data_IF_929504541911
#
_entry.id   IF_929504541911
#
_cell.length_a   1.000
_cell.length_b   1.000
_cell.length_c   1.000
_cell.angle_alpha   90.00
_cell.angle_beta   90.00
_cell.angle_gamma   90.00
#
_symmetry.space_group_name_H-M   'P 1'
#
loop_
_entity.id
_entity.type
_entity.pdbx_description
1 polymer ?
#
# COMPACT_ATOMS: atom_id res chain seq x y z
N UNK A 1 18.28 21.42 -16.01
CA UNK A 1 16.98 21.08 -16.24
C UNK A 1 16.38 21.43 -17.59
N UNK A 2 16.90 20.47 -18.41
CA UNK A 2 16.57 20.76 -19.94
C UNK A 2 15.02 20.01 -20.46
N UNK A 3 14.25 21.13 -20.67
CA UNK A 3 12.87 20.72 -21.19
C UNK A 3 13.13 19.65 -22.61
N UNK A 4 11.83 18.56 -22.83
CA UNK A 4 12.08 18.22 -23.73
C UNK A 4 11.44 18.15 -25.00
N UNK A 5 12.67 19.35 -25.52
CA UNK A 5 12.65 20.06 -26.94
C UNK A 5 12.57 19.34 -27.79
N UNK A 6 11.98 18.89 -28.56
CA UNK A 6 11.17 18.33 -29.88
C UNK A 6 10.93 19.22 -30.37
N UNK A 7 12.27 19.61 -31.51
CA UNK A 7 11.85 20.44 -33.07
C UNK A 7 11.05 21.71 -32.44
N UNK A 8 11.35 22.85 -31.74
CA UNK A 8 10.92 24.35 -31.23
C UNK A 8 9.45 24.16 -30.45
N UNK A 9 8.77 22.83 -30.34
CA UNK A 9 7.64 22.86 -29.44
C UNK A 9 7.47 22.24 -27.88
N UNK A 10 7.01 23.29 -27.60
CA UNK A 10 7.33 23.38 -26.18
C UNK A 10 5.77 23.31 -25.50
N UNK A 11 5.77 22.17 -24.74
CA UNK A 11 4.24 21.94 -24.34
C UNK A 11 4.71 21.73 -22.54
N UNK A 12 4.09 22.57 -21.83
CA UNK A 12 3.56 22.16 -20.29
C UNK A 12 2.93 20.90 -20.08
N UNK A 13 2.50 20.75 -20.99
CA UNK A 13 1.25 19.53 -20.86
C UNK A 13 2.43 18.39 -21.18
N UNK A 14 2.66 18.09 -21.90
CA UNK A 14 3.76 16.58 -22.21
C UNK A 14 4.94 16.70 -21.32
N UNK A 15 5.59 18.28 -20.68
CA UNK A 15 6.71 18.56 -19.98
C UNK A 15 6.19 17.26 -18.66
N UNK A 16 5.29 17.58 -18.24
CA UNK A 16 4.83 17.59 -16.89
C UNK A 16 4.39 16.15 -16.81
N UNK A 17 3.84 15.80 -17.70
CA UNK A 17 3.45 14.27 -18.04
C UNK A 17 5.13 13.62 -18.07
N UNK A 18 5.86 13.61 -19.23
CA UNK A 18 7.16 12.87 -18.89
C UNK A 18 7.80 13.46 -17.50
N UNK A 19 7.75 14.60 -17.03
CA UNK A 19 8.56 14.93 -15.83
C UNK A 19 7.64 13.55 -14.44
N UNK A 20 6.65 13.29 -14.57
CA UNK A 20 5.92 12.60 -13.14
C UNK A 20 6.89 11.66 -13.85
N UNK A 21 6.75 10.73 -15.34
CA UNK A 21 6.90 9.30 -15.35
C UNK A 21 8.35 9.39 -14.78
N UNK A 22 9.76 10.26 -14.59
CA UNK A 22 10.68 10.09 -14.79
C UNK A 22 11.61 10.46 -13.57
N UNK A 23 10.64 11.34 -12.50
CA UNK A 23 11.47 12.34 -10.91
C UNK A 23 11.83 11.01 -10.31
N UNK A 24 12.53 11.53 -9.90
CA UNK A 24 12.87 10.13 -8.89
C UNK A 24 13.17 10.95 -7.34
N UNK A 25 12.31 9.79 -6.63
CA UNK A 25 10.96 10.21 -5.65
C UNK A 25 12.28 10.17 -4.11
N UNK A 26 13.64 9.95 -4.33
CA UNK A 26 14.87 9.36 -3.17
C UNK A 26 14.34 10.61 -2.65
N UNK A 27 14.36 11.85 -2.94
CA UNK A 27 13.96 13.27 -2.22
C UNK A 27 12.68 13.43 -1.77
N UNK A 28 11.48 13.05 -1.43
CA UNK A 28 10.34 12.89 -1.37
C UNK A 28 10.10 12.07 0.29
N UNK A 29 11.24 11.92 0.52
CA UNK A 29 11.03 10.46 1.72
C UNK A 29 11.49 11.56 3.42
N UNK A 30 10.97 12.88 3.14
CA UNK A 30 10.75 12.76 4.77
C UNK A 30 9.57 12.86 5.93
N UNK A 31 10.24 12.12 6.90
CA UNK A 31 9.61 11.83 7.72
C UNK A 31 9.96 13.35 8.89
N UNK A 32 9.20 14.04 9.05
CA UNK A 32 9.77 15.57 10.01
C UNK A 32 9.41 15.39 10.72
N UNK A 33 9.09 14.17 11.83
CA UNK A 33 8.33 13.91 13.28
C UNK A 33 7.12 15.00 13.76
N UNK A 34 6.45 15.19 12.35
CA UNK A 34 5.26 15.73 12.92
C UNK A 34 3.86 14.95 13.41
N UNK A 35 4.25 13.94 13.31
CA UNK A 35 3.26 12.48 13.66
C UNK A 35 4.36 11.92 15.45
N UNK A 36 3.12 11.62 16.35
CA UNK A 36 3.80 11.52 17.59
C UNK A 36 3.99 9.69 17.80
N UNK A 37 5.00 9.58 17.96
CA UNK A 37 5.44 8.42 18.10
C UNK A 37 5.15 7.62 19.20
N UNK A 38 4.30 6.28 19.46
CA UNK A 38 4.40 5.20 20.52
C UNK A 38 4.77 4.23 20.24
N UNK A 39 5.96 3.74 21.21
CA UNK A 39 5.85 1.92 21.95
C UNK A 39 4.65 1.88 22.96
N UNK A 40 4.63 0.51 23.07
CA UNK A 40 4.15 -0.10 24.18
C UNK A 40 2.74 0.19 24.96
N UNK A 41 1.56 1.18 24.22
CA UNK A 41 0.33 1.79 24.07
C UNK A 41 -0.26 1.05 24.80
N UNK A 42 -1.45 1.19 25.85
CA UNK A 42 -2.42 0.34 25.92
C UNK A 42 -3.87 0.67 25.54
N UNK A 43 -4.27 -0.51 25.97
CA UNK A 43 -5.94 0.06 25.05
C UNK A 43 -6.79 0.87 25.69
N UNK A 44 -6.58 1.39 27.07
CA UNK A 44 -7.10 2.96 27.75
C UNK A 44 -6.64 3.96 27.21
N UNK A 45 -5.30 3.78 27.48
CA UNK A 45 -4.14 5.26 26.38
C UNK A 45 -5.05 5.24 25.02
N UNK A 46 -4.76 4.07 24.87
CA UNK A 46 -4.97 4.47 22.64
C UNK A 46 -6.36 4.77 22.93
N UNK A 47 -7.76 4.49 23.44
CA UNK A 47 -9.29 5.33 23.15
C UNK A 47 -8.92 6.19 23.55
N UNK A 48 -8.39 6.97 24.84
CA UNK A 48 -8.67 8.16 25.63
C UNK A 48 -7.85 9.05 24.36
N UNK A 49 -6.90 8.66 24.70
CA UNK A 49 -6.03 10.20 23.78
C UNK A 49 -6.40 9.80 22.18
N UNK A 50 -6.11 8.78 21.44
CA UNK A 50 -6.09 8.61 19.89
C UNK A 50 -6.88 8.49 18.99
N UNK A 51 -7.75 7.65 19.60
CA UNK A 51 -9.07 6.83 18.89
C UNK A 51 -9.81 8.35 18.55
N UNK A 52 -10.40 8.28 17.54
CA UNK A 52 -11.06 9.31 17.03
C UNK A 52 -10.55 10.70 17.12
N UNK A 53 -9.28 11.07 17.76
CA UNK A 53 -8.97 12.26 17.69
C UNK A 53 -7.68 13.15 17.50
N UNK A 54 -6.53 12.24 17.14
CA UNK A 54 -5.17 12.57 16.53
C UNK A 54 -4.54 11.07 15.56
N UNK A 55 -3.97 11.29 15.23
CA UNK A 55 -3.01 10.03 14.64
C UNK A 55 -1.94 10.62 15.26
N UNK A 56 -1.59 8.74 15.40
CA UNK A 56 -0.23 8.52 16.14
C UNK A 56 0.80 7.23 15.15
N UNK A 57 1.63 7.17 15.35
CA UNK A 57 2.08 6.20 14.59
C UNK A 57 2.48 5.20 15.43
N UNK A 58 2.56 3.63 15.69
CA UNK A 58 2.76 2.86 16.56
C UNK A 58 3.51 1.98 16.38
N UNK A 59 4.59 1.96 16.90
CA UNK A 59 6.05 1.23 16.88
C UNK A 59 5.87 -0.13 17.80
N UNK A 60 6.57 -1.18 17.27
CA UNK A 60 6.65 -2.63 18.09
C UNK A 60 5.51 -3.92 17.66
N UNK A 61 4.33 -3.10 17.39
CA UNK A 61 2.91 -4.15 17.57
C UNK A 61 3.25 -5.47 16.15
N UNK A 62 3.72 -4.59 15.00
CA UNK A 62 4.12 -5.91 13.85
C UNK A 62 5.36 -6.30 13.75
N UNK A 63 6.32 -6.23 15.24
CA UNK A 63 7.42 -7.06 14.82
C UNK A 63 7.84 -8.11 14.87
N UNK A 64 6.65 -9.19 15.55
CA UNK A 64 6.38 -10.67 15.57
C UNK A 64 5.96 -11.13 14.41
N UNK A 65 5.74 -10.76 13.20
CA UNK A 65 4.92 -10.58 12.12
C UNK A 65 5.94 -11.34 11.48
N UNK A 66 5.48 -12.63 10.95
CA UNK A 66 6.26 -13.51 9.96
C UNK A 66 6.15 -12.58 8.27
N UNK A 67 5.17 -11.68 8.38
CA UNK A 67 5.24 -10.90 7.14
C UNK A 67 6.84 -10.01 6.89
N UNK A 68 7.40 -9.50 7.97
CA UNK A 68 8.51 -8.51 8.24
C UNK A 68 9.88 -9.24 7.13
N UNK A 69 10.03 -10.56 7.58
CA UNK A 69 11.18 -11.44 7.09
C UNK A 69 10.80 -12.17 5.63
N UNK A 70 8.89 -12.83 5.23
CA UNK A 70 9.01 -13.80 4.36
C UNK A 70 8.14 -12.57 2.95
N UNK A 71 7.65 -11.44 3.36
CA UNK A 71 7.30 -10.30 2.14
C UNK A 71 8.33 -9.75 1.70
N UNK A 72 9.04 -10.49 1.38
CA UNK A 72 10.24 -9.54 -0.06
C UNK A 72 9.95 -10.46 -1.56
N UNK A 73 10.19 -9.53 -2.21
CA UNK A 73 9.52 -9.79 -3.84
C UNK A 73 9.97 -11.10 -4.23
N UNK A 74 11.17 -11.75 -4.02
CA UNK A 74 11.36 -13.10 -4.41
C UNK A 74 10.95 -14.29 -3.56
N UNK A 75 10.47 -13.96 -2.21
CA UNK A 75 9.61 -14.91 -1.13
C UNK A 75 8.41 -14.93 -2.43
N UNK A 76 7.73 -13.93 -2.33
CA UNK A 76 6.30 -13.83 -2.62
C UNK A 76 5.87 -14.45 -4.37
N UNK A 77 6.99 -13.96 -4.98
CA UNK A 77 7.11 -14.27 -6.51
C UNK A 77 7.59 -15.74 -6.26
N UNK A 78 8.21 -16.49 -6.00
CA UNK A 78 8.30 -18.18 -5.33
C UNK A 78 7.51 -18.66 -5.37
N UNK A 79 6.33 -18.33 -4.18
CA UNK A 79 4.94 -18.80 -4.09
C UNK A 79 3.98 -18.55 -4.62
N UNK A 80 3.87 -17.23 -5.02
CA UNK A 80 2.64 -16.70 -5.57
C UNK A 80 2.93 -15.73 -6.36
N UNK A 81 3.70 -16.20 -7.60
CA UNK A 81 4.12 -15.70 -8.86
C UNK A 81 3.01 -15.81 -9.53
N UNK A 82 1.90 -17.23 -9.97
CA UNK A 82 0.84 -17.47 -10.93
C UNK A 82 -0.37 -16.69 -10.45
N UNK A 83 -0.26 -16.55 -8.86
CA UNK A 83 -1.69 -15.74 -8.39
C UNK A 83 -2.07 -14.74 -8.93
N UNK A 84 -3.12 -14.40 -9.23
CA UNK A 84 -3.75 -13.36 -9.95
C UNK A 84 -4.36 -12.60 -8.69
N UNK A 85 -3.75 -11.22 -8.87
CA UNK A 85 -4.19 -10.22 -8.12
C UNK A 85 -5.22 -9.07 -8.34
N UNK A 86 -6.06 -8.46 -8.00
CA UNK A 86 -6.58 -7.23 -8.17
C UNK A 86 -5.68 -5.71 -8.19
N UNK A 87 -5.91 -5.30 -9.23
CA UNK A 87 -5.37 -4.19 -9.88
C UNK A 87 -5.93 -2.93 -9.45
N UNK A 88 -6.00 -1.85 -8.58
CA UNK A 88 -6.34 -0.73 -8.84
C UNK A 88 -6.11 0.27 -9.60
N UNK A 89 -6.82 0.72 -10.28
CA UNK A 89 -6.83 1.72 -11.57
C UNK A 89 -7.92 3.09 -11.52
N UNK A 90 -8.03 4.12 -12.25
CA UNK A 90 -8.89 5.39 -12.31
C UNK A 90 -9.91 4.38 -12.96
N UNK A 91 -10.32 3.37 -13.87
CA UNK A 91 -11.10 2.75 -14.56
C UNK A 91 -12.15 2.04 -13.65
N UNK A 92 -13.37 2.22 -13.83
CA UNK A 92 -13.90 0.90 -12.86
C UNK A 92 -14.27 -0.44 -13.06
N UNK A 93 -13.24 -0.77 -14.66
CA UNK A 93 -12.90 -2.05 -14.76
C UNK A 93 -12.09 -2.97 -13.91
N UNK A 94 -12.15 -4.04 -13.25
CA UNK A 94 -12.07 -5.31 -12.35
C UNK A 94 -10.73 -5.68 -13.05
N UNK A 95 -9.68 -5.17 -13.14
CA UNK A 95 -8.33 -5.82 -13.62
C UNK A 95 -7.29 -6.36 -12.57
N UNK A 96 -7.04 -7.24 -13.15
CA UNK A 96 -6.24 -8.76 -11.81
C UNK A 96 -5.42 -9.06 -13.16
N UNK A 97 -4.22 -9.14 -12.50
CA UNK A 97 -2.93 -9.31 -12.78
C UNK A 97 -1.59 -10.48 -12.40
N UNK A 98 -1.47 -11.48 -12.62
CA UNK A 98 -0.49 -12.46 -11.65
C UNK A 98 1.16 -11.48 -11.10
N UNK A 99 0.97 -11.76 -10.01
CA UNK A 99 1.95 -11.30 -9.00
C UNK A 99 3.44 -11.63 -9.88
N UNK A 100 3.62 -12.46 -10.69
CA UNK A 100 5.07 -12.55 -11.42
C UNK A 100 4.79 -11.48 -12.52
N UNK A 101 3.93 -10.93 -13.42
CA UNK A 101 3.74 -9.97 -14.24
C UNK A 101 3.76 -8.59 -13.92
N UNK A 102 2.82 -8.32 -12.28
CA UNK A 102 3.61 -7.28 -11.13
C UNK A 102 4.65 -6.90 -11.49
N UNK A 103 5.56 -8.17 -11.11
CA UNK A 103 6.66 -7.65 -10.47
C UNK A 103 7.83 -7.19 -11.75
N UNK A 104 7.27 -7.94 -12.71
CA UNK A 104 7.94 -7.51 -14.52
C UNK A 104 7.53 -6.42 -14.65
N UNK A 105 6.14 -5.74 -14.50
CA UNK A 105 5.98 -4.27 -14.77
C UNK A 105 6.54 -3.68 -13.62
N UNK A 106 6.58 -3.57 -12.14
CA UNK A 106 7.87 -2.67 -11.53
C UNK A 106 9.05 -2.42 -11.80
N UNK A 107 9.47 -3.34 -12.62
CA UNK A 107 10.87 -3.18 -13.38
C UNK A 107 11.31 -2.07 -14.43
N UNK A 108 10.57 -2.18 -15.20
CA UNK A 108 10.26 -1.35 -16.17
C UNK A 108 9.08 0.03 -16.24
N UNK A 109 8.48 0.12 -15.15
CA UNK A 109 7.76 1.36 -14.65
C UNK A 109 7.99 2.66 -15.17
N UNK A 110 7.32 3.32 -16.03
CA UNK A 110 7.41 4.74 -16.01
C UNK A 110 6.34 5.42 -16.71
N UNK A 111 5.00 4.94 -16.10
CA UNK A 111 3.40 5.58 -16.03
C UNK A 111 3.73 6.71 -15.37
N UNK A 112 2.46 7.49 -15.73
CA UNK A 112 2.06 9.06 -15.22
C UNK A 112 1.16 8.45 -13.49
N UNK A 113 0.52 7.12 -13.74
CA UNK A 113 -0.55 6.85 -12.85
C UNK A 113 0.01 5.35 -12.96
N UNK A 114 0.84 4.72 -11.68
CA UNK A 114 1.50 3.05 -11.80
C UNK A 114 0.38 2.77 -11.38
N UNK A 115 0.52 1.45 -12.10
CA UNK A 115 -0.62 0.00 -11.52
C UNK A 115 -0.31 -0.31 -10.18
N UNK A 116 -0.89 0.03 -9.16
CA UNK A 116 -1.44 -0.39 -7.72
C UNK A 116 -1.89 -2.13 -7.92
N UNK A 117 -1.26 -2.81 -6.88
CA UNK A 117 -2.51 -4.08 -6.14
C UNK A 117 -2.75 -3.53 -5.35
N UNK A 118 -4.06 -3.58 -5.31
CA UNK A 118 -5.15 -3.36 -4.23
C UNK A 118 -5.63 -4.64 -4.09
N UNK A 119 -6.33 -5.50 -3.40
CA UNK A 119 -6.96 -6.91 -3.34
C UNK A 119 -7.59 -7.43 -2.08
N UNK A 120 -9.03 -6.26 -1.64
CA UNK A 120 -9.36 -6.67 -0.25
C UNK A 120 -9.93 -8.18 -0.25
N UNK A 121 -9.84 -8.87 -1.10
CA UNK A 121 -10.01 -10.25 -0.80
C UNK A 121 -9.02 -11.70 -1.28
N UNK A 122 -7.24 -10.70 -0.91
CA UNK A 122 -6.72 -11.18 -0.90
C UNK A 122 -6.37 -12.62 0.17
N UNK A 123 -6.89 -12.51 1.40
CA UNK A 123 -7.01 -13.89 2.36
C UNK A 123 -8.18 -15.06 1.77
N UNK A 124 -9.09 -14.57 0.66
CA UNK A 124 -9.93 -15.41 0.33
C UNK A 124 -9.33 -16.21 -1.12
N UNK A 125 -8.04 -15.36 -1.80
CA UNK A 125 -7.47 -16.11 -3.12
C UNK A 125 -6.17 -16.86 -2.27
N UNK A 126 -5.52 -16.41 -1.51
CA UNK A 126 -4.41 -17.16 -0.69
C UNK A 126 -4.20 -16.44 0.97
N UNK A 127 -4.71 -17.81 1.27
CA UNK A 127 -5.27 -18.35 2.84
C UNK A 127 -3.75 -18.23 3.78
N UNK A 128 -2.58 -18.61 2.78
CA UNK A 128 -1.06 -18.01 3.38
C UNK A 128 -1.01 -17.36 3.76
N UNK A 129 -1.40 -16.41 3.10
CA UNK A 129 -0.73 -14.78 3.72
C UNK A 129 -1.20 -14.10 4.95
N UNK A 130 -2.76 -15.14 5.53
CA UNK A 130 -3.33 -14.98 6.57
C UNK A 130 -2.14 -15.17 7.55
N UNK A 131 -1.40 -15.72 7.12
CA UNK A 131 -0.80 -16.45 8.58
C UNK A 131 0.32 -15.63 8.83
N UNK A 132 0.78 -14.89 8.11
CA UNK A 132 2.20 -14.01 8.59
C UNK A 132 1.63 -12.84 8.95
N UNK A 133 0.59 -12.25 9.58
CA UNK A 133 0.26 -11.72 10.68
C UNK A 133 -1.00 -12.12 11.41
N UNK A 134 -0.82 -10.83 11.82
CA UNK A 134 -2.23 -11.10 13.19
C UNK A 134 -2.68 -9.83 13.34
N UNK A 135 -3.91 -9.75 13.49
CA UNK A 135 -4.29 -8.36 14.60
C UNK A 135 -3.93 -8.23 15.72
N UNK A 136 -3.50 -6.63 15.68
CA UNK A 136 -3.09 -6.39 16.85
C UNK A 136 -3.86 -6.06 17.98
N UNK A 137 -3.30 -6.43 19.32
CA UNK A 137 -4.48 -6.04 20.38
C UNK A 137 -5.58 -4.67 20.44
N UNK A 138 -4.94 -3.67 20.18
CA UNK A 138 -5.38 -2.60 19.81
C UNK A 138 -7.34 -2.37 18.93
N UNK A 139 -6.79 -3.49 17.96
CA UNK A 139 -7.63 -3.56 16.76
C UNK A 139 -8.56 -4.90 16.75
N UNK A 140 -8.66 -5.47 18.15
CA UNK A 140 -10.11 -7.06 17.93
C UNK A 140 -10.91 -6.48 17.89
N UNK A 141 -11.73 -5.06 18.07
CA UNK A 141 -12.83 -4.70 18.04
C UNK A 141 -12.97 -4.59 16.57
N UNK A 142 -14.11 -5.65 16.10
CA UNK A 142 -14.70 -5.66 14.70
C UNK A 142 -15.95 -5.07 14.72
N UNK A 143 -16.15 -3.88 14.85
CA UNK A 143 -17.92 -3.62 14.57
C UNK A 143 -18.29 -3.67 13.44
N UNK A 144 -18.08 -3.90 12.40
CA UNK A 144 -18.77 -3.91 10.89
C UNK A 144 -19.82 -5.23 11.05
N UNK A 145 -19.89 -6.34 11.42
CA UNK A 145 -20.23 -7.53 12.03
C UNK A 145 -21.51 -7.09 12.66
N UNK A 146 -21.76 -5.89 13.31
CA UNK A 146 -22.88 -5.70 14.28
C UNK A 146 -23.77 -5.01 13.59
N UNK A 147 -23.12 -4.15 12.33
CA UNK A 147 -24.24 -2.76 11.62
C UNK A 147 -24.65 -3.40 10.73
N UNK A 148 -24.33 -4.94 10.32
CA UNK A 148 -25.34 -5.45 8.92
C UNK A 148 -26.66 -5.64 9.44
N UNK A 149 -27.00 -5.65 10.96
CA UNK A 149 -28.48 -6.04 11.60
C UNK A 149 -29.46 -4.41 11.44
N UNK A 150 -28.74 -3.24 10.98
CA UNK A 150 -29.91 -2.16 10.76
C UNK A 150 -29.56 -1.56 9.47
N UNK A 151 -29.46 -2.31 8.50
CA UNK A 151 -29.27 -1.49 7.28
C UNK A 151 -30.58 -2.62 6.17
N UNK A 152 -31.49 -3.33 6.95
CA UNK A 152 -32.73 -3.58 6.55
C UNK A 152 -34.06 -3.25 6.74
#
# INVERSE_FOLDING_TARGET
MSSCVMMGFDSLFLYRRLYRCHTTLDGFSFDNGNVERKDQITLEEFSCDYDGKKPVLLTGLADAWPARRTWTLDHLLQNYGDTAFKISQRSSRKISMTFKDYVSYLKVQHDEDPLYIFDHKFGEVQPGLLKDYSVPYLFQEDFFDVWCFLAC
#
